data_IF_103615801589
#
_entry.id   IF_103615801589
#
_cell.length_a   1.000
_cell.length_b   1.000
_cell.length_c   1.000
_cell.angle_alpha   90.00
_cell.angle_beta   90.00
_cell.angle_gamma   90.00
#
_symmetry.space_group_name_H-M   'P 1'
#
loop_
_entity.id
_entity.type
_entity.pdbx_description
1 polymer ?
#
# COMPACT_ATOMS: atom_id res chain seq x y z
N UNK A 1 -16.51 -5.82 -19.31
CA UNK A 1 -15.69 -4.42 -19.98
C UNK A 1 -17.42 -3.98 -20.72
N UNK A 2 -17.59 -2.67 -20.42
CA UNK A 2 -18.54 -1.83 -20.39
C UNK A 2 -19.01 -1.85 -22.06
N UNK A 3 -18.85 -2.18 -22.64
CA UNK A 3 -19.41 -3.15 -24.09
C UNK A 3 -18.19 -4.01 -24.71
N UNK A 4 -18.38 -5.26 -24.58
CA UNK A 4 -17.49 -6.24 -25.11
C UNK A 4 -18.04 -6.28 -26.79
N UNK A 5 -19.02 -6.18 -27.39
CA UNK A 5 -19.44 -5.67 -28.73
C UNK A 5 -20.21 -4.67 -28.88
N UNK A 6 -19.80 -4.33 -30.07
CA UNK A 6 -20.57 -3.09 -31.07
C UNK A 6 -21.88 -3.46 -31.31
N UNK A 7 -22.82 -2.59 -31.15
CA UNK A 7 -23.98 -2.77 -32.03
C UNK A 7 -24.48 -1.90 -33.70
N UNK A 8 -24.73 -2.25 -34.55
CA UNK A 8 -25.28 -3.66 -35.01
C UNK A 8 -24.17 -5.09 -35.82
N UNK A 9 -23.18 -4.76 -35.16
CA UNK A 9 -22.10 -5.30 -35.96
C UNK A 9 -21.66 -6.63 -35.19
N UNK A 10 -21.76 -7.00 -34.15
CA UNK A 10 -21.28 -7.33 -32.81
C UNK A 10 -19.85 -7.87 -33.33
N UNK A 11 -18.93 -6.55 -33.47
CA UNK A 11 -17.39 -6.95 -33.82
C UNK A 11 -16.99 -6.28 -31.93
N UNK A 12 -16.10 -7.06 -31.98
CA UNK A 12 -15.48 -6.91 -30.56
C UNK A 12 -14.79 -5.54 -30.34
N UNK A 13 -15.63 -4.41 -29.75
CA UNK A 13 -14.89 -3.17 -29.63
C UNK A 13 -13.80 -2.82 -28.59
N UNK A 14 -13.05 -3.46 -28.32
CA UNK A 14 -11.67 -3.43 -28.61
C UNK A 14 -11.07 -3.74 -29.82
N UNK A 15 -11.68 -4.41 -30.51
CA UNK A 15 -10.66 -4.72 -31.14
C UNK A 15 -10.22 -3.37 -32.46
N UNK A 16 -11.08 -2.42 -32.30
CA UNK A 16 -11.43 -1.32 -33.38
C UNK A 16 -10.96 -0.21 -32.70
N UNK A 17 -11.00 0.04 -31.33
CA UNK A 17 -10.04 0.79 -30.45
C UNK A 17 -8.48 0.55 -30.60
N UNK A 18 -8.21 -0.50 -30.23
CA UNK A 18 -6.66 -1.04 -29.47
C UNK A 18 -5.57 -0.09 -30.68
N UNK A 19 -6.14 -0.83 -31.68
CA UNK A 19 -4.81 -0.85 -33.26
C UNK A 19 -4.60 0.74 -33.01
N UNK A 20 -5.51 2.15 -32.77
CA UNK A 20 -5.49 3.44 -32.45
C UNK A 20 -4.90 3.62 -31.17
N UNK A 21 -5.26 3.16 -30.52
CA UNK A 21 -4.88 3.24 -28.57
C UNK A 21 -3.25 3.41 -28.94
N UNK A 22 -2.19 2.31 -29.38
CA UNK A 22 -1.24 1.74 -29.74
C UNK A 22 -0.77 2.34 -30.68
N UNK A 23 -1.18 3.16 -31.45
CA UNK A 23 -0.65 3.98 -32.37
C UNK A 23 -0.13 4.64 -32.02
N UNK A 24 -0.99 5.71 -31.35
CA UNK A 24 -0.87 7.00 -30.14
C UNK A 24 0.10 6.70 -29.43
N UNK A 25 -0.10 5.76 -28.44
CA UNK A 25 1.29 5.43 -27.36
C UNK A 25 2.55 4.89 -27.87
N UNK A 26 2.78 5.00 -29.33
CA UNK A 26 4.19 4.79 -29.64
C UNK A 26 4.59 6.08 -30.82
N UNK A 27 3.66 6.98 -30.74
CA UNK A 27 4.27 8.20 -31.65
C UNK A 27 4.99 9.01 -31.12
N UNK A 28 6.32 9.38 -31.83
CA UNK A 28 7.17 10.17 -31.09
C UNK A 28 6.89 11.55 -30.50
N UNK A 29 5.77 12.19 -31.31
CA UNK A 29 5.08 13.61 -31.12
C UNK A 29 4.39 13.56 -30.09
N UNK A 30 4.05 12.44 -29.65
CA UNK A 30 2.81 12.30 -28.70
C UNK A 30 3.19 11.63 -26.95
N UNK A 31 3.10 12.44 -26.65
CA UNK A 31 3.65 12.49 -24.82
C UNK A 31 2.19 11.68 -24.30
N UNK A 32 1.77 10.80 -23.32
CA UNK A 32 1.25 10.15 -23.07
C UNK A 32 1.14 10.54 -21.29
N UNK A 33 0.14 11.19 -21.10
CA UNK A 33 -0.20 11.58 -19.44
C UNK A 33 -1.39 10.98 -18.83
N UNK A 34 -1.29 9.20 -18.54
CA UNK A 34 -2.06 8.78 -18.10
C UNK A 34 -2.53 9.69 -16.24
N UNK A 35 -4.11 9.16 -15.89
CA UNK A 35 -4.71 9.35 -14.68
C UNK A 35 -4.23 11.07 -14.68
N UNK A 36 -4.61 11.61 -16.30
CA UNK A 36 -4.34 13.47 -15.84
C UNK A 36 -5.59 14.02 -16.39
N UNK A 37 -5.64 14.99 -15.81
CA UNK A 37 -7.28 16.10 -15.52
C UNK A 37 -6.60 17.10 -16.85
N UNK A 38 -6.81 17.81 -17.13
CA UNK A 38 -6.95 19.36 -17.48
C UNK A 38 -7.61 20.05 -16.53
N UNK A 39 -7.14 21.05 -15.75
CA UNK A 39 -7.93 22.60 -15.14
C UNK A 39 -7.98 23.15 -15.85
N UNK A 40 -7.13 23.89 -17.10
CA UNK A 40 -7.50 24.81 -17.74
C UNK A 40 -6.32 24.98 -19.00
N UNK A 41 -6.83 26.00 -19.92
CA UNK A 41 -6.00 26.04 -21.16
C UNK A 41 -6.11 27.46 -21.50
N UNK A 42 -4.86 28.22 -21.31
CA UNK A 42 -4.89 29.68 -21.69
C UNK A 42 -3.89 29.80 -23.18
N UNK A 43 -4.00 30.39 -23.97
CA UNK A 43 -3.53 31.22 -24.98
C UNK A 43 -4.14 30.86 -26.10
N UNK A 44 -3.48 30.77 -27.51
CA UNK A 44 -3.64 30.74 -28.56
C UNK A 44 -3.16 29.51 -29.28
N UNK A 45 -4.08 28.74 -30.51
CA UNK A 45 -3.71 27.69 -31.11
C UNK A 45 -2.13 27.78 -31.62
N UNK A 46 -1.08 26.83 -30.80
CA UNK A 46 -0.09 27.04 -31.51
C UNK A 46 0.91 27.56 -30.17
N UNK A 47 0.25 27.84 -29.60
CA UNK A 47 1.32 28.59 -28.08
C UNK A 47 -0.03 28.46 -27.41
N UNK A 48 -0.19 27.99 -26.32
CA UNK A 48 -1.29 27.76 -25.03
C UNK A 48 -0.08 26.63 -24.41
N UNK A 49 -0.58 27.14 -22.55
CA UNK A 49 -0.18 26.59 -21.59
C UNK A 49 -1.76 25.90 -20.87
N UNK A 50 -0.91 24.64 -21.19
CA UNK A 50 -2.08 23.80 -20.17
C UNK A 50 -1.89 23.61 -18.62
N UNK A 51 -2.81 23.79 -17.74
CA UNK A 51 -2.68 23.48 -16.36
C UNK A 51 -2.59 21.60 -15.98
N UNK A 52 -2.62 20.91 -15.70
CA UNK A 52 -2.69 19.71 -15.33
C UNK A 52 -2.39 19.23 -13.82
N UNK A 53 -3.85 18.18 -13.38
CA UNK A 53 -3.55 17.62 -12.20
C UNK A 53 -3.13 16.20 -12.69
N UNK A 54 -2.08 16.00 -12.53
CA UNK A 54 -1.84 14.37 -12.80
C UNK A 54 -2.23 13.20 -11.12
N UNK A 55 -2.52 12.73 -11.22
CA UNK A 55 -3.01 11.83 -10.13
C UNK A 55 -1.83 10.46 -10.03
N UNK A 56 -1.39 10.32 -8.95
CA UNK A 56 0.00 9.17 -8.85
C UNK A 56 -0.50 7.91 -8.93
N UNK A 57 -0.05 7.06 -10.08
CA UNK A 57 -0.29 5.75 -10.42
C UNK A 57 0.38 4.76 -9.09
N UNK A 58 1.08 5.14 -8.42
CA UNK A 58 1.95 4.00 -6.93
C UNK A 58 2.40 3.09 -7.64
N UNK A 59 2.64 2.57 -8.98
CA UNK A 59 3.28 2.10 -10.03
C UNK A 59 4.39 2.74 -10.94
N UNK A 60 5.02 2.62 -10.57
CA UNK A 60 6.64 2.74 -11.03
C UNK A 60 6.38 2.52 -12.92
N UNK A 61 5.87 2.78 -13.84
CA UNK A 61 5.44 2.65 -15.51
C UNK A 61 6.78 2.39 -16.32
N UNK A 62 8.35 2.90 -15.58
CA UNK A 62 9.46 2.17 -16.55
C UNK A 62 9.51 0.76 -15.84
N UNK A 63 9.29 0.21 -14.67
CA UNK A 63 9.22 -1.04 -14.41
C UNK A 63 8.16 -1.89 -13.84
N UNK A 64 7.29 -1.53 -14.37
CA UNK A 64 5.73 -2.10 -15.04
C UNK A 64 5.64 -2.70 -16.51
N UNK A 65 6.07 -4.16 -16.28
CA UNK A 65 5.99 -5.05 -17.64
C UNK A 65 4.39 -5.85 -17.62
N UNK A 66 3.13 -5.23 -16.91
CA UNK A 66 2.21 -5.27 -17.05
C UNK A 66 1.48 -7.01 -16.70
N UNK A 67 2.30 -8.02 -15.85
CA UNK A 67 2.25 -9.48 -15.64
C UNK A 67 1.00 -9.69 -14.82
N UNK A 68 0.28 -8.35 -13.54
CA UNK A 68 -0.32 -8.61 -13.03
C UNK A 68 -0.03 -9.51 -11.63
N UNK A 69 0.82 -9.88 -11.48
CA UNK A 69 1.03 -10.13 -9.51
C UNK A 69 1.02 -9.12 -8.31
N UNK A 70 0.91 -7.87 -8.41
CA UNK A 70 0.17 -7.14 -8.12
C UNK A 70 -1.19 -6.82 -7.65
N UNK A 71 -2.58 -7.07 -8.53
CA UNK A 71 -3.67 -7.44 -8.38
C UNK A 71 -3.86 -8.93 -8.05
N UNK A 72 -3.29 -9.84 -8.32
CA UNK A 72 -3.58 -11.30 -7.58
C UNK A 72 -3.02 -11.51 -6.46
N UNK A 73 -2.17 -10.63 -5.78
CA UNK A 73 -1.92 -10.78 -4.31
C UNK A 73 -2.36 -9.31 -3.43
N UNK A 74 -3.26 -8.37 -4.25
CA UNK A 74 -3.84 -7.53 -3.37
C UNK A 74 -4.99 -8.07 -2.55
N UNK A 75 -5.24 -7.60 -1.35
CA UNK A 75 -6.52 -8.04 -0.24
C UNK A 75 -7.61 -7.83 -0.79
N UNK A 76 -7.20 -6.17 -1.53
CA UNK A 76 -8.53 -5.24 -1.22
C UNK A 76 -8.70 -5.00 -2.46
N UNK A 77 -10.66 -5.51 -1.95
CA UNK A 77 -11.30 -5.53 -3.25
C UNK A 77 -12.24 -4.65 -3.35
N UNK A 78 -12.82 -3.57 -4.76
CA UNK A 78 -13.19 -2.40 -4.70
C UNK A 78 -14.27 -2.77 -6.15
N UNK A 79 -15.78 -1.78 -5.73
CA UNK A 79 -15.90 -1.63 -7.02
C UNK A 79 -15.57 -1.64 -8.63
N UNK A 80 -15.95 -2.06 -9.32
CA UNK A 80 -15.31 -2.22 -10.89
C UNK A 80 -16.05 -1.04 -11.23
N UNK A 81 -15.33 0.37 -11.45
CA UNK A 81 -15.83 2.08 -11.59
C UNK A 81 -16.04 1.32 -13.42
N UNK A 82 -14.86 0.91 -13.74
CA UNK A 82 -14.71 0.59 -15.63
C UNK A 82 -15.91 0.10 -16.06
N UNK A 83 -16.65 -1.21 -15.30
CA UNK A 83 -17.67 -1.72 -15.41
C UNK A 83 -18.58 -1.06 -14.91
N UNK A 84 -18.96 0.20 -14.75
CA UNK A 84 -20.08 0.63 -14.09
C UNK A 84 -20.83 -0.12 -12.60
N UNK A 85 -19.81 -0.93 -12.05
CA UNK A 85 -20.08 -1.37 -10.65
C UNK A 85 -21.08 -2.91 -11.28
N UNK A 86 -20.63 -3.69 -12.03
CA UNK A 86 -21.02 -4.64 -12.52
C UNK A 86 -20.25 -5.67 -11.45
N UNK A 87 -18.96 -5.53 -11.85
CA UNK A 87 -18.06 -6.66 -11.42
C UNK A 87 -17.10 -5.59 -9.93
N UNK A 88 -16.58 -6.62 -9.50
CA UNK A 88 -15.42 -6.01 -8.46
C UNK A 88 -14.32 -6.19 -9.12
N UNK A 89 -13.27 -5.22 -8.62
CA UNK A 89 -11.42 -5.94 -8.83
C UNK A 89 -10.75 -5.73 -7.83
N UNK A 90 -9.51 -5.79 -7.77
CA UNK A 90 -8.61 -5.68 -7.05
C UNK A 90 -7.83 -3.84 -6.61
N UNK A 91 -7.87 -3.24 -5.64
CA UNK A 91 -6.79 -2.22 -5.69
C UNK A 91 -5.98 -1.36 -6.61
N UNK A 92 -5.06 -2.94 -6.77
CA UNK A 92 -4.31 -2.75 -7.84
C UNK A 92 -4.69 -3.17 -9.13
N UNK A 93 -5.16 -2.54 -10.17
CA UNK A 93 -5.87 -3.19 -10.94
C UNK A 93 -5.06 -2.43 -12.40
N UNK A 94 -5.30 -2.77 -13.35
CA UNK A 94 -5.55 -2.54 -15.20
C UNK A 94 -7.07 -1.87 -15.15
N UNK A 95 -6.72 -0.65 -15.77
CA UNK A 95 -8.19 -0.06 -16.14
C UNK A 95 -9.11 -1.08 -16.98
N UNK A 96 -8.86 -1.62 -18.10
CA UNK A 96 -9.06 -2.15 -19.34
C UNK A 96 -8.12 -3.51 -20.22
N UNK A 97 -8.37 -4.28 -20.19
CA UNK A 97 -7.49 -5.32 -21.52
C UNK A 97 -6.67 -4.57 -22.03
N UNK A 98 -5.87 -4.99 -22.17
CA UNK A 98 -4.89 -3.89 -23.32
C UNK A 98 -4.86 -2.14 -23.04
N UNK A 99 -5.17 -2.03 -21.66
CA UNK A 99 -4.68 -0.85 -21.41
C UNK A 99 -3.05 -0.36 -22.10
N UNK A 100 -3.26 1.25 -22.86
CA UNK A 100 -2.35 1.89 -22.88
C UNK A 100 -1.57 3.20 -22.11
N UNK A 101 -0.82 3.13 -21.43
CA UNK A 101 0.14 2.30 -21.36
C UNK A 101 -0.18 1.14 -20.72
N UNK A 102 0.48 -0.63 -21.47
CA UNK A 102 0.19 -1.93 -20.93
C UNK A 102 0.51 -1.93 -19.10
N UNK A 103 -0.06 -1.08 -18.33
CA UNK A 103 0.29 -0.67 -16.82
C UNK A 103 -0.64 -0.92 -15.71
N UNK A 104 -0.59 -1.23 -14.57
CA UNK A 104 -1.00 -1.46 -13.82
C UNK A 104 -0.75 -0.29 -13.03
N UNK A 105 -1.77 0.70 -11.84
CA UNK A 105 -2.13 1.22 -11.03
C UNK A 105 -2.80 0.90 -10.03
N UNK A 106 -2.32 1.42 -8.67
CA UNK A 106 -2.73 1.33 -7.23
C UNK A 106 -3.78 2.34 -7.16
N UNK A 107 -5.67 2.17 -6.55
CA UNK A 107 -5.95 3.33 -6.24
C UNK A 107 -6.28 3.02 -4.70
N UNK A 108 -5.59 4.46 -4.33
CA UNK A 108 -5.89 4.52 -2.93
C UNK A 108 -6.38 5.70 -2.08
N UNK A 109 -7.35 5.76 -1.50
CA UNK A 109 -8.57 6.49 -1.00
C UNK A 109 -7.70 7.45 0.33
N UNK A 110 -6.26 8.24 0.05
CA UNK A 110 -5.33 8.63 0.93
C UNK A 110 -5.03 7.75 1.85
N UNK A 111 -5.07 8.82 3.28
CA UNK A 111 -4.42 8.50 4.66
C UNK A 111 -5.58 8.02 5.37
N UNK A 112 -6.11 6.80 5.85
CA UNK A 112 -6.96 6.46 6.77
C UNK A 112 -6.92 7.12 8.55
N UNK A 113 -8.01 7.62 8.98
CA UNK A 113 -8.04 8.37 10.01
C UNK A 113 -7.39 7.44 11.48
N UNK A 114 -7.68 6.03 11.45
CA UNK A 114 -6.77 5.40 11.96
C UNK A 114 -5.41 5.23 12.12
N UNK A 115 -4.61 5.21 10.86
CA UNK A 115 -3.22 5.69 10.95
C UNK A 115 -2.77 7.00 11.37
N UNK A 116 -3.84 8.35 10.91
CA UNK A 116 -3.46 9.32 11.26
C UNK A 116 -3.37 9.64 12.89
N UNK A 117 -4.20 8.86 13.41
CA UNK A 117 -4.69 9.06 15.00
C UNK A 117 -3.49 8.25 15.82
N UNK A 118 -2.38 7.25 14.71
CA UNK A 118 -1.39 6.38 15.51
C UNK A 118 -0.35 7.07 15.45
N UNK A 119 0.38 6.84 16.71
CA UNK A 119 1.66 7.97 16.92
C UNK A 119 2.24 7.08 15.78
N UNK A 120 2.76 5.60 15.69
CA UNK A 120 3.42 4.95 15.35
C UNK A 120 3.56 5.10 12.88
N UNK A 121 2.40 5.60 13.30
CA UNK A 121 2.13 5.84 11.74
C UNK A 121 1.75 4.39 10.62
N UNK A 122 0.79 3.28 12.12
CA UNK A 122 0.91 2.30 11.79
C UNK A 122 -0.04 1.89 10.70
N UNK A 123 0.18 0.74 9.44
CA UNK A 123 -1.21 0.90 8.85
C UNK A 123 -2.25 -0.13 8.95
N UNK A 124 -3.21 -0.03 9.64
CA UNK A 124 -4.08 -1.00 10.39
C UNK A 124 -4.79 -1.88 9.01
N UNK A 125 -5.37 -0.60 8.19
CA UNK A 125 -6.05 -1.26 7.20
C UNK A 125 -5.66 -2.31 6.02
N UNK A 126 -4.17 -1.97 6.15
CA UNK A 126 -3.40 -3.35 5.43
C UNK A 126 -3.02 -4.31 5.89
N UNK A 127 -3.26 -4.79 7.55
CA UNK A 127 -2.73 -5.74 8.12
C UNK A 127 -4.27 -6.37 8.57
N UNK A 128 -5.33 -5.79 8.25
CA UNK A 128 -6.46 -6.20 8.33
C UNK A 128 -7.37 -7.10 7.21
N UNK A 129 -7.00 -6.29 5.39
CA UNK A 129 -7.49 -6.78 4.71
C UNK A 129 -6.35 -8.13 4.34
N UNK A 130 -5.31 -8.15 5.02
CA UNK A 130 -4.71 -9.59 5.03
C UNK A 130 -5.22 -10.55 6.04
N UNK A 131 -5.73 -10.29 7.38
CA UNK A 131 -6.23 -11.00 7.98
C UNK A 131 -7.59 -11.53 7.24
N UNK A 132 -8.37 -10.50 6.83
CA UNK A 132 -9.53 -10.98 6.05
C UNK A 132 -9.32 -12.13 5.07
N UNK A 133 -8.40 -12.27 4.18
CA UNK A 133 -7.74 -12.90 3.55
C UNK A 133 -7.13 -14.71 4.56
N UNK A 134 -7.46 -14.72 5.32
CA UNK A 134 -6.25 -15.68 6.14
C UNK A 134 -5.10 -15.73 6.24
N UNK A 135 -4.20 -14.01 5.48
CA UNK A 135 -3.04 -14.50 5.43
C UNK A 135 -2.12 -14.08 6.92
N UNK A 136 -2.21 -14.63 7.78
CA UNK A 136 -1.84 -13.78 9.06
C UNK A 136 -0.26 -13.63 9.22
N UNK A 137 0.38 -14.41 8.44
CA UNK A 137 2.12 -14.61 8.24
C UNK A 137 2.38 -12.76 7.96
N UNK A 138 1.56 -12.68 6.43
CA UNK A 138 1.92 -11.43 5.90
C UNK A 138 1.37 -10.47 6.77
N UNK A 139 0.01 -10.44 7.60
CA UNK A 139 -0.67 -9.14 8.63
C UNK A 139 0.71 -9.09 9.55
N UNK A 140 1.26 -10.14 10.18
CA UNK A 140 2.18 -9.94 11.31
C UNK A 140 3.80 -9.04 10.30
N UNK A 141 3.69 -9.41 8.94
CA UNK A 141 4.63 -8.49 8.61
C UNK A 141 4.39 -7.04 8.67
N UNK A 142 3.06 -6.80 8.11
CA UNK A 142 3.32 -5.52 7.49
C UNK A 142 3.25 -4.70 9.00
N UNK A 143 2.55 -5.10 10.21
CA UNK A 143 2.96 -4.91 11.36
C UNK A 143 3.99 -4.90 11.79
N UNK A 144 5.48 -5.46 11.72
CA UNK A 144 6.16 -5.55 12.23
C UNK A 144 6.89 -4.51 10.98
N UNK A 145 6.46 -3.95 9.78
CA UNK A 145 7.07 -2.62 9.34
C UNK A 145 7.20 -1.46 9.97
N UNK A 146 5.93 -0.90 11.11
CA UNK A 146 5.62 0.09 11.58
C UNK A 146 5.82 0.17 12.87
N UNK A 147 6.11 -1.06 13.15
CA UNK A 147 6.07 -1.46 15.36
C UNK A 147 6.94 -2.65 15.29
N UNK A 148 7.97 -2.52 16.24
CA UNK A 148 9.48 -3.77 16.60
C UNK A 148 8.02 -3.72 18.07
N UNK A 149 7.07 -3.75 19.00
CA UNK A 149 6.25 -4.66 19.69
C UNK A 149 5.58 -4.40 19.52
N UNK A 150 4.73 -5.62 18.38
CA UNK A 150 3.21 -5.57 18.22
C UNK A 150 2.77 -6.29 19.07
N UNK A 151 3.31 -7.43 20.04
CA UNK A 151 3.00 -8.39 20.88
C UNK A 151 2.61 -7.41 21.92
N UNK A 152 3.50 -6.19 22.20
CA UNK A 152 3.00 -5.27 23.71
C UNK A 152 1.84 -4.75 23.38
N UNK A 153 1.96 -3.91 22.27
CA UNK A 153 1.08 -2.94 21.83
C UNK A 153 -0.36 -3.57 21.51
N UNK A 154 -0.76 -4.98 21.20
CA UNK A 154 -2.00 -5.83 21.27
C UNK A 154 -2.11 -5.88 22.79
N UNK A 155 -1.55 -5.88 23.56
CA UNK A 155 -2.33 -6.03 25.00
C UNK A 155 -2.06 -4.18 25.77
N UNK A 156 -1.36 -3.26 25.89
CA UNK A 156 -0.95 -2.19 26.26
C UNK A 156 -1.53 -1.29 25.87
N UNK A 157 -1.66 -0.66 24.07
CA UNK A 157 -2.08 0.46 23.55
C UNK A 157 -3.12 0.59 24.11
N UNK A 158 -3.44 2.08 24.13
CA UNK A 158 -4.99 2.94 24.17
C UNK A 158 -5.29 2.93 23.33
N UNK A 159 -5.29 2.52 22.19
CA UNK A 159 -6.12 2.36 20.71
C UNK A 159 -6.65 3.58 20.25
N UNK A 160 -5.81 4.63 20.19
CA UNK A 160 -6.59 6.11 19.83
C UNK A 160 -6.98 5.45 18.39
N UNK A 161 -6.37 4.75 17.62
CA UNK A 161 -6.75 5.03 16.37
C UNK A 161 -8.37 4.24 16.22
N UNK A 162 -8.75 3.69 17.31
CA UNK A 162 -9.87 2.95 17.39
C UNK A 162 -11.23 4.05 17.31
N UNK A 163 -10.83 5.20 18.45
CA UNK A 163 -11.86 6.23 18.71
C UNK A 163 -11.61 7.32 17.37
N UNK A 164 -10.73 7.09 16.14
CA UNK A 164 -10.73 7.55 15.25
C UNK A 164 -11.85 7.17 13.97
N UNK A 165 -11.91 5.73 14.08
CA UNK A 165 -12.30 4.69 13.10
C UNK A 165 -13.17 4.98 11.94
N UNK A 166 -13.02 5.63 11.05
CA UNK A 166 -14.04 6.28 10.02
C UNK A 166 -15.55 5.16 10.25
N UNK A 167 -15.25 3.83 10.42
CA UNK A 167 -16.11 2.86 10.59
C UNK A 167 -17.45 3.02 11.48
N UNK A 168 -17.28 4.04 12.63
CA UNK A 168 -18.08 4.25 13.39
C UNK A 168 -19.05 5.32 13.23
N UNK A 169 -18.81 5.83 11.81
CA UNK A 169 -19.91 6.93 10.67
C UNK A 169 -21.26 5.67 10.60
N UNK A 170 -20.94 4.46 10.60
CA UNK A 170 -21.82 3.13 10.15
C UNK A 170 -22.68 2.46 11.39
N UNK A 171 -21.79 1.63 11.84
CA UNK A 171 -22.07 1.13 13.42
C UNK A 171 -20.62 1.17 14.31
N UNK A 172 -20.20 0.11 14.57
CA UNK A 172 -18.82 0.53 15.66
C UNK A 172 -17.58 0.43 15.44
N UNK A 173 -16.42 1.28 15.80
CA UNK A 173 -14.86 1.14 15.31
C UNK A 173 -14.51 -0.31 15.53
N UNK A 174 -13.83 -0.69 14.47
CA UNK A 174 -12.71 -1.63 14.52
C UNK A 174 -11.99 -2.29 15.37
N UNK A 175 -11.63 -3.32 16.21
CA UNK A 175 -10.85 -3.65 17.06
C UNK A 175 -9.86 -3.99 16.67
N UNK A 176 -8.95 -2.91 16.21
CA UNK A 176 -7.77 -3.29 15.76
C UNK A 176 -6.64 -3.77 16.70
N UNK A 177 -6.91 -3.22 17.94
CA UNK A 177 -6.03 -3.27 18.98
C UNK A 177 -5.86 -5.09 19.10
N UNK A 178 -7.21 -5.80 19.19
CA UNK A 178 -7.60 -6.86 19.52
C UNK A 178 -7.41 -7.56 18.35
N UNK A 179 -7.51 -7.52 17.19
CA UNK A 179 -6.81 -8.03 15.90
C UNK A 179 -5.53 -8.04 15.54
N UNK A 180 -4.64 -7.18 15.96
CA UNK A 180 -3.08 -6.64 16.52
C UNK A 180 -2.72 -8.29 17.44
N UNK A 181 -2.95 -7.88 18.43
CA UNK A 181 -3.19 -9.33 19.35
C UNK A 181 -3.07 -10.57 18.40
N UNK A 182 -4.42 -11.05 18.27
CA UNK A 182 -4.54 -11.99 17.39
C UNK A 182 -3.81 -12.72 16.67
N UNK A 183 -2.71 -11.71 15.43
CA UNK A 183 -1.92 -11.70 14.69
C UNK A 183 -0.67 -12.52 15.28
N UNK A 184 -0.59 -11.45 16.33
CA UNK A 184 0.66 -12.26 17.13
C UNK A 184 0.77 -13.16 18.25
N UNK A 185 -0.04 -13.39 18.44
CA UNK A 185 -0.73 -14.57 18.82
C UNK A 185 -0.54 -16.00 18.41
N UNK A 186 -1.29 -15.84 17.19
CA UNK A 186 -1.54 -16.87 15.97
C UNK A 186 -0.23 -17.05 15.79
N UNK A 187 1.04 -16.34 15.44
CA UNK A 187 2.46 -16.61 14.76
C UNK A 187 2.87 -17.03 16.34
N UNK A 188 2.77 -16.79 17.52
CA UNK A 188 3.22 -17.49 18.36
C UNK A 188 3.18 -18.90 18.51
N UNK A 189 2.10 -19.01 18.49
CA UNK A 189 1.22 -20.46 18.57
C UNK A 189 1.98 -21.34 17.67
N UNK A 190 1.82 -20.84 16.07
CA UNK A 190 2.14 -21.67 14.68
C UNK A 190 3.19 -21.59 14.25
N UNK A 191 4.26 -21.00 15.43
CA UNK A 191 5.84 -20.79 14.65
C UNK A 191 5.61 -19.24 13.85
N UNK A 192 6.84 -18.46 14.37
CA UNK A 192 7.12 -17.44 13.95
C UNK A 192 8.22 -17.39 12.91
N UNK A 193 8.57 -16.98 11.88
CA UNK A 193 9.51 -16.68 10.89
C UNK A 193 10.57 -16.32 11.83
N UNK A 194 11.78 -16.97 11.47
CA UNK A 194 13.34 -16.34 11.69
C UNK A 194 13.36 -15.53 11.22
N UNK A 195 13.64 -14.21 11.97
CA UNK A 195 14.43 -12.84 11.25
C UNK A 195 15.77 -12.86 10.28
N UNK A 196 16.21 -13.02 9.70
CA UNK A 196 17.79 -12.65 9.71
C UNK A 196 17.95 -11.39 10.14
N UNK A 197 19.49 -11.15 10.51
CA UNK A 197 20.32 -10.01 11.04
C UNK A 197 20.11 -9.14 9.80
N UNK A 198 19.70 -7.89 9.52
CA UNK A 198 19.99 -6.66 8.75
C UNK A 198 21.61 -6.93 8.79
N UNK A 199 22.29 -6.49 7.04
CA UNK A 199 23.58 -6.75 7.14
C UNK A 199 24.27 -5.47 7.65
N UNK A 200 25.16 -5.33 8.25
CA UNK A 200 25.77 -3.96 8.73
C UNK A 200 26.86 -3.52 7.29
N UNK A 201 26.40 -2.65 6.21
CA UNK A 201 26.38 -1.61 5.62
C UNK A 201 27.59 -0.76 6.14
N UNK A 202 27.36 -0.04 7.31
CA UNK A 202 27.75 0.99 7.78
C UNK A 202 29.31 1.11 8.60
N UNK A 203 29.99 1.54 8.50
CA UNK A 203 31.61 1.22 9.11
C UNK A 203 31.02 2.14 10.72
N UNK A 204 30.28 3.13 11.16
CA UNK A 204 30.46 3.79 12.11
C UNK A 204 29.35 2.64 13.26
N UNK A 205 29.64 2.74 14.81
CA UNK A 205 29.02 1.79 15.76
C UNK A 205 28.32 3.02 16.45
N UNK A 206 27.04 2.26 16.88
CA UNK A 206 26.14 3.34 17.97
C UNK A 206 25.84 3.04 19.02
N UNK A 207 26.08 3.65 20.18
CA UNK A 207 25.74 3.11 21.47
C UNK A 207 24.36 3.58 21.79
N UNK A 208 23.62 2.38 22.09
CA UNK A 208 21.97 3.06 22.90
C UNK A 208 22.20 2.63 23.82
N UNK A 209 21.29 3.61 25.23
CA UNK A 209 21.13 3.38 26.77
C UNK A 209 19.99 3.13 26.90
N UNK A 210 19.88 2.71 27.88
CA UNK A 210 18.94 1.73 27.78
C UNK A 210 17.53 1.16 26.81
N UNK A 211 17.41 -0.14 27.53
CA UNK A 211 16.85 -1.14 26.50
C UNK A 211 15.46 -1.52 27.21
N UNK A 212 14.97 -0.25 26.97
CA UNK A 212 13.54 0.15 26.95
C UNK A 212 12.52 0.06 25.61
N UNK A 213 11.31 0.48 25.82
CA UNK A 213 10.77 0.49 24.13
C UNK A 213 11.28 1.38 23.09
N UNK A 214 11.78 2.54 24.05
CA UNK A 214 12.42 3.60 23.22
C UNK A 214 13.56 2.91 22.50
N UNK A 215 14.74 2.86 23.48
CA UNK A 215 15.86 2.35 23.25
C UNK A 215 16.47 1.02 22.43
N UNK A 216 15.18 0.41 22.73
CA UNK A 216 15.62 -0.66 21.60
C UNK A 216 14.56 -0.69 20.11
N UNK A 217 13.38 0.31 20.13
CA UNK A 217 13.27 1.17 18.73
C UNK A 217 14.07 1.43 17.76
N UNK A 218 15.11 2.46 18.55
CA UNK A 218 15.62 3.29 17.94
C UNK A 218 17.16 2.09 17.78
N UNK A 219 17.69 0.87 18.34
CA UNK A 219 18.12 0.15 18.43
C UNK A 219 17.92 -0.85 16.81
N UNK A 220 16.87 -1.22 16.79
CA UNK A 220 16.09 -1.94 15.74
C UNK A 220 16.36 -1.38 14.43
N UNK A 221 15.42 0.19 14.37
CA UNK A 221 15.73 0.72 13.15
C UNK A 221 17.47 1.19 12.55
N UNK A 222 18.33 1.42 13.76
CA UNK A 222 19.33 1.40 13.39
C UNK A 222 20.15 0.99 13.14
N UNK A 223 19.76 -0.44 13.43
CA UNK A 223 20.32 -1.97 13.20
C UNK A 223 19.93 -2.03 11.32
N UNK A 224 18.66 -1.60 10.73
CA UNK A 224 18.45 -2.16 9.70
C UNK A 224 18.88 -1.23 8.70
N UNK A 225 19.26 0.19 8.92
CA UNK A 225 19.91 1.30 8.41
C UNK A 225 21.04 0.84 7.98
N UNK A 226 21.89 -0.40 8.67
CA UNK A 226 23.15 -0.99 8.47
C UNK A 226 23.75 -0.27 9.18
N UNK A 227 23.80 0.21 10.45
CA UNK A 227 24.75 0.59 11.54
C UNK A 227 25.05 -0.65 12.69
N UNK A 228 26.30 -0.69 12.87
CA UNK A 228 26.76 -1.43 14.15
C UNK A 228 25.84 -1.16 15.39
N UNK A 229 25.18 -1.76 16.13
CA UNK A 229 24.71 -1.05 17.58
C UNK A 229 24.73 -2.24 18.75
N UNK A 230 24.93 -1.50 19.83
CA UNK A 230 25.13 -2.06 21.06
C UNK A 230 24.49 -1.24 22.35
N UNK A 231 23.30 -2.14 22.48
CA UNK A 231 22.87 -1.63 23.82
C UNK A 231 23.20 -1.71 24.95
N UNK A 232 22.90 -0.63 26.07
CA UNK A 232 23.72 -0.58 27.13
C UNK A 232 22.56 -0.46 28.59
N UNK A 233 22.47 -1.19 29.38
CA UNK A 233 21.32 -1.52 30.06
C UNK A 233 21.96 -1.37 31.58
N UNK A 234 21.16 -0.90 32.82
CA UNK A 234 21.48 -0.57 33.76
C UNK A 234 21.29 -2.19 34.51
N UNK A 235 20.01 -2.41 33.99
CA UNK A 235 19.31 -3.54 34.92
C UNK A 235 19.51 -5.13 34.18
N UNK A 236 19.41 -6.21 34.83
CA UNK A 236 19.94 -6.98 34.74
C UNK A 236 19.16 -8.12 33.49
N UNK A 237 17.94 -7.32 33.00
CA UNK A 237 17.36 -7.50 31.81
C UNK A 237 16.54 -6.67 31.11
N UNK A 238 15.73 -6.91 29.72
CA UNK A 238 15.86 -5.71 29.11
C UNK A 238 14.39 -5.84 29.19
N UNK A 239 13.47 -4.65 28.37
CA UNK A 239 12.08 -4.20 28.73
C UNK A 239 12.09 -2.83 29.29
N UNK A 240 12.83 -2.43 30.09
CA UNK A 240 12.39 -0.83 31.08
C UNK A 240 11.82 -1.90 31.81
#
# INVERSE_FOLDING_TARGET
AKLDKTFPTNDCAMCTISPKLVEVGRHLNIELLVDTEVLGVEGEPGKFNVSLRRKPLYVDLDKCVGCGDCADVCPVVLTDTFNEGLSERRAAYKLYPQAVPDAYTIEKLGIAPCRGACPAGQRAQGYIALITEGRYREALRVIKEDNPFPSVCGRTCHHPCESYCARSLVDEPVAIMSLKRFVVDYALAYGRERVEPAPRTKPHWVAVIGAGPAGLTAAHDLAKMGYGVTVYEALPVAGG
#
